data_IF_554302759852
#
_entry.id   IF_554302759852
#
_cell.length_a   1.000
_cell.length_b   1.000
_cell.length_c   1.000
_cell.angle_alpha   90.00
_cell.angle_beta   90.00
_cell.angle_gamma   90.00
#
_symmetry.space_group_name_H-M   'P 1'
#
loop_
_entity.id
_entity.type
_entity.pdbx_description
1 polymer ?
#
# COMPACT_ATOMS: atom_id res chain seq x y z
N UNK A 1 -28.85 -31.14 13.33
CA UNK A 1 -27.96 -30.08 12.28
C UNK A 1 -26.62 -29.25 13.06
N UNK A 2 -25.74 -29.68 13.19
CA UNK A 2 -24.63 -29.24 13.91
C UNK A 2 -24.22 -28.17 13.33
N UNK A 3 -24.35 -27.14 13.97
CA UNK A 3 -23.71 -25.51 13.32
C UNK A 3 -21.86 -25.92 13.32
N UNK A 4 -21.25 -26.21 12.24
CA UNK A 4 -20.10 -26.13 11.75
C UNK A 4 -19.80 -24.65 12.56
N UNK A 5 -18.54 -25.17 13.36
CA UNK A 5 -18.11 -23.35 14.08
C UNK A 5 -17.50 -23.13 13.22
N UNK A 6 -17.50 -21.39 12.60
CA UNK A 6 -16.64 -20.60 11.88
C UNK A 6 -15.59 -20.62 13.04
N UNK A 7 -14.82 -21.26 12.44
CA UNK A 7 -13.48 -20.98 13.07
C UNK A 7 -12.66 -19.52 12.95
N UNK A 8 -12.94 -18.55 13.84
CA UNK A 8 -12.28 -17.69 12.68
C UNK A 8 -11.06 -17.16 12.97
N UNK A 9 -10.54 -16.77 11.84
CA UNK A 9 -9.16 -16.33 12.28
C UNK A 9 -8.27 -15.31 13.38
N UNK A 10 -7.74 -15.89 14.09
CA UNK A 10 -6.96 -15.58 15.25
C UNK A 10 -6.09 -15.02 15.04
N UNK A 11 -5.47 -15.18 13.36
CA UNK A 11 -4.30 -14.99 13.04
C UNK A 11 -4.13 -14.24 11.74
N UNK A 12 -2.96 -13.46 11.58
CA UNK A 12 -3.30 -13.16 9.86
C UNK A 12 -2.96 -14.49 9.15
N UNK A 13 -3.61 -14.63 7.61
CA UNK A 13 -3.35 -15.76 6.79
C UNK A 13 -1.81 -15.75 6.47
N UNK A 14 -1.19 -16.51 5.83
CA UNK A 14 0.25 -16.67 4.93
C UNK A 14 -0.30 -17.39 3.91
N UNK A 15 0.33 -16.27 3.02
CA UNK A 15 0.15 -17.59 1.34
C UNK A 15 1.87 -16.97 0.92
N UNK A 16 2.42 -18.23 0.34
CA UNK A 16 3.19 -18.27 0.11
C UNK A 16 2.99 -18.49 -1.51
N UNK A 17 4.06 -17.54 -2.00
CA UNK A 17 3.49 -17.28 -3.73
C UNK A 17 4.78 -17.88 -4.82
N UNK A 18 5.63 -18.40 -3.90
CA UNK A 18 6.62 -19.16 -4.67
C UNK A 18 6.73 -20.22 -5.52
N UNK A 19 5.24 -20.90 -5.89
CA UNK A 19 5.21 -21.77 -7.22
C UNK A 19 5.16 -21.28 -7.99
N UNK A 20 4.20 -19.28 -8.25
CA UNK A 20 3.95 -18.55 -9.13
C UNK A 20 5.81 -18.09 -9.76
N UNK A 21 6.60 -18.22 -9.07
CA UNK A 21 8.12 -17.94 -9.28
C UNK A 21 9.01 -19.03 -10.14
N UNK A 22 8.19 -19.90 -9.56
CA UNK A 22 8.94 -21.16 -10.31
C UNK A 22 8.67 -22.26 -11.31
N UNK A 23 9.09 -21.72 -12.37
CA UNK A 23 8.53 -23.12 -13.45
C UNK A 23 8.41 -24.19 -13.51
N UNK A 24 8.86 -25.16 -12.99
CA UNK A 24 9.01 -26.63 -12.06
C UNK A 24 7.60 -26.67 -11.38
N UNK A 25 6.86 -25.56 -11.08
CA UNK A 25 5.97 -25.69 -10.03
C UNK A 25 4.82 -26.64 -10.64
N UNK A 26 4.41 -27.60 -9.81
CA UNK A 26 3.43 -28.29 -10.03
C UNK A 26 1.88 -27.81 -10.42
N UNK A 27 1.08 -27.91 -11.42
CA UNK A 27 -0.05 -27.20 -11.19
C UNK A 27 -1.15 -27.61 -9.76
N UNK A 28 -0.83 -28.34 -9.20
CA UNK A 28 -1.53 -28.78 -7.99
C UNK A 28 -0.84 -27.67 -6.93
N UNK A 29 0.39 -27.28 -7.09
CA UNK A 29 1.09 -26.49 -5.94
C UNK A 29 0.36 -24.99 -6.41
N UNK A 30 0.12 -24.83 -7.38
CA UNK A 30 -0.01 -23.10 -7.93
C UNK A 30 -1.68 -23.20 -7.46
N UNK A 31 -2.72 -23.95 -7.36
CA UNK A 31 -3.66 -24.13 -7.17
C UNK A 31 -4.26 -24.09 -5.51
N UNK A 32 -3.32 -24.47 -4.94
CA UNK A 32 -2.86 -24.24 -3.73
C UNK A 32 -2.45 -22.85 -3.14
N UNK A 33 -1.91 -21.91 -3.84
CA UNK A 33 -1.92 -20.76 -3.77
C UNK A 33 -2.67 -19.60 -4.05
N UNK A 34 -3.66 -19.75 -5.64
CA UNK A 34 -4.55 -19.13 -5.58
C UNK A 34 -5.57 -19.61 -4.48
N UNK A 35 -6.32 -20.69 -4.35
CA UNK A 35 -6.96 -20.76 -3.39
C UNK A 35 -6.91 -20.09 -1.98
N UNK A 36 -5.38 -20.15 -1.45
CA UNK A 36 -4.82 -19.53 -0.17
C UNK A 36 -4.99 -18.22 -0.10
N UNK A 37 -4.61 -17.35 -1.42
CA UNK A 37 -4.35 -16.06 -1.07
C UNK A 37 -6.12 -15.90 -1.81
N UNK A 38 -7.29 -16.67 -2.66
CA UNK A 38 -8.82 -16.38 -2.67
C UNK A 38 -9.50 -16.05 -1.31
N UNK A 39 -9.11 -17.28 -0.29
CA UNK A 39 -9.59 -16.89 0.89
C UNK A 39 -9.28 -16.35 1.90
N UNK A 40 -8.03 -15.54 1.34
CA UNK A 40 -7.67 -14.61 2.39
C UNK A 40 -7.96 -13.33 1.76
N UNK A 41 -8.03 -12.55 0.65
CA UNK A 41 -8.40 -11.84 0.33
C UNK A 41 -9.81 -11.32 0.16
N UNK A 42 -11.27 -12.64 0.28
CA UNK A 42 -12.26 -12.77 0.48
C UNK A 42 -12.76 -12.86 1.85
N UNK A 43 -12.32 -13.35 2.76
CA UNK A 43 -12.53 -13.65 4.04
C UNK A 43 -11.96 -11.78 5.13
N UNK A 44 -10.68 -11.96 4.62
CA UNK A 44 -10.02 -10.89 5.17
C UNK A 44 -9.42 -9.37 4.69
N UNK A 45 -9.49 -9.58 3.34
CA UNK A 45 -8.74 -8.61 3.21
C UNK A 45 -7.09 -8.45 3.10
N UNK A 46 -6.83 -9.21 3.78
CA UNK A 46 -5.29 -8.92 4.61
C UNK A 46 -5.04 -10.59 4.42
N UNK A 47 -3.23 -10.21 4.26
CA UNK A 47 -2.15 -11.10 4.84
C UNK A 47 -0.69 -11.45 5.06
N UNK A 48 0.42 -12.40 4.91
CA UNK A 48 1.76 -11.97 4.94
C UNK A 48 2.22 -12.90 3.42
N UNK A 49 2.77 -12.14 2.74
CA UNK A 49 3.19 -13.28 1.58
C UNK A 49 4.57 -13.71 1.75
N UNK A 50 4.78 -14.61 1.36
CA UNK A 50 6.09 -15.10 1.80
C UNK A 50 6.49 -15.79 0.20
N UNK A 51 8.07 -16.36 -0.06
CA UNK A 51 8.71 -16.98 -1.14
C UNK A 51 7.88 -15.74 -2.18
N UNK A 52 8.28 -14.52 -1.90
CA UNK A 52 8.45 -13.35 -2.82
C UNK A 52 9.09 -13.04 -3.76
N UNK A 53 10.64 -13.61 -3.91
CA UNK A 53 11.67 -13.66 -4.71
C UNK A 53 12.17 -12.22 -4.62
N UNK A 54 11.88 -11.23 -3.63
CA UNK A 54 12.42 -10.32 -3.52
C UNK A 54 13.63 -10.59 -2.33
N UNK A 55 15.11 -10.05 -2.82
CA UNK A 55 16.14 -10.25 -1.82
C UNK A 55 16.10 -9.63 -0.30
N UNK A 56 16.84 -10.30 0.38
CA UNK A 56 16.69 -9.32 2.02
C UNK A 56 17.28 -7.97 2.11
N UNK A 57 18.38 -8.41 0.85
CA UNK A 57 19.32 -7.13 1.08
C UNK A 57 18.58 -5.66 0.43
N UNK A 58 17.68 -6.42 -0.57
CA UNK A 58 16.91 -5.20 -1.23
C UNK A 58 16.18 -4.62 -0.26
N UNK A 59 15.23 -5.08 0.56
CA UNK A 59 14.66 -4.91 2.00
C UNK A 59 14.98 -3.83 2.44
N UNK A 60 16.16 -4.87 3.37
CA UNK A 60 17.21 -4.03 4.03
C UNK A 60 17.50 -2.61 4.01
N UNK A 61 17.92 -2.76 2.46
CA UNK A 61 18.51 -1.41 1.77
C UNK A 61 17.05 0.05 1.89
N UNK A 62 15.87 -1.03 1.10
CA UNK A 62 15.15 0.11 1.58
C UNK A 62 14.84 0.55 3.13
N UNK A 63 14.97 0.18 3.88
CA UNK A 63 14.92 0.79 5.27
C UNK A 63 16.20 1.58 5.89
N UNK A 64 17.27 1.22 5.38
CA UNK A 64 18.37 1.91 5.84
C UNK A 64 18.29 3.07 4.46
N UNK A 65 18.07 3.43 3.40
CA UNK A 65 17.39 4.75 3.13
C UNK A 65 16.25 5.26 3.33
N UNK A 66 15.33 4.66 4.10
CA UNK A 66 14.21 5.12 4.99
C UNK A 66 14.82 5.59 6.38
N UNK A 67 16.07 5.26 7.20
CA UNK A 67 15.99 5.88 7.89
C UNK A 67 17.74 7.32 7.48
N UNK A 68 18.01 6.67 6.36
CA UNK A 68 18.57 7.57 5.86
C UNK A 68 18.44 9.26 5.96
N UNK A 69 16.76 9.10 4.97
CA UNK A 69 16.28 10.32 4.81
C UNK A 69 15.79 10.60 5.79
N UNK A 70 15.02 10.44 7.13
CA UNK A 70 14.59 11.01 8.21
C UNK A 70 15.26 11.18 9.15
N UNK A 71 16.65 10.95 9.70
CA UNK A 71 18.05 11.16 10.04
C UNK A 71 18.11 12.78 9.56
N UNK A 72 17.90 13.08 8.06
CA UNK A 72 18.24 14.54 7.82
C UNK A 72 17.54 15.32 8.64
N UNK A 73 18.32 16.77 8.75
CA UNK A 73 17.69 17.55 9.54
C UNK A 73 16.19 18.53 8.88
N UNK A 74 15.08 18.65 9.36
CA UNK A 74 14.67 19.28 8.85
C UNK A 74 14.09 20.18 8.46
N UNK A 75 15.30 21.25 7.89
CA UNK A 75 15.27 22.09 6.96
C UNK A 75 15.62 21.17 5.71
N UNK A 76 16.60 20.09 5.61
CA UNK A 76 16.47 19.33 4.70
C UNK A 76 15.45 18.64 3.49
N UNK A 77 14.80 17.82 5.13
CA UNK A 77 13.89 17.13 4.11
C UNK A 77 12.19 18.47 4.14
N UNK A 78 12.80 19.94 4.39
CA UNK A 78 11.27 20.35 3.89
C UNK A 78 12.15 21.13 2.44
N UNK A 79 13.01 21.09 1.74
CA UNK A 79 13.63 21.16 0.67
C UNK A 79 13.00 20.07 -0.32
N UNK A 80 12.09 18.95 0.08
CA UNK A 80 11.78 18.01 -0.86
C UNK A 80 10.11 18.21 -0.59
N UNK A 81 9.59 19.15 0.22
CA UNK A 81 8.28 18.96 0.73
C UNK A 81 7.09 19.38 -0.53
N UNK A 82 6.47 18.04 -0.08
CA UNK A 82 5.32 17.63 -1.30
C UNK A 82 4.48 18.86 -2.00
N UNK A 83 4.42 19.93 -0.73
CA UNK A 83 3.89 21.39 -1.96
C UNK A 83 4.56 21.68 -2.66
N UNK A 84 5.97 21.66 -2.73
CA UNK A 84 6.81 21.67 -3.86
C UNK A 84 6.63 21.30 -5.29
N UNK A 85 6.05 19.91 -5.29
CA UNK A 85 5.79 19.32 -6.35
C UNK A 85 4.96 19.69 -7.65
N UNK A 86 6.17 19.32 -8.43
CA UNK A 86 5.42 19.75 -10.23
C UNK A 86 3.75 19.67 -10.38
N UNK A 87 3.11 20.70 -10.28
CA UNK A 87 1.41 20.20 -9.85
C UNK A 87 1.09 19.58 -9.20
N UNK A 88 0.14 18.35 -9.85
CA UNK A 88 -0.75 17.58 -8.97
C UNK A 88 0.51 16.19 -8.39
N UNK A 89 1.67 16.13 -8.94
CA UNK A 89 1.75 14.50 -8.94
C UNK A 89 2.53 14.08 -7.75
N UNK A 90 2.45 15.03 -6.66
CA UNK A 90 2.09 14.28 -5.17
C UNK A 90 3.57 14.10 -4.30
N UNK A 91 4.86 14.45 -5.06
CA UNK A 91 5.89 13.83 -4.82
C UNK A 91 6.39 14.41 -3.56
N UNK A 92 7.32 13.96 -2.83
CA UNK A 92 8.18 14.24 -1.80
C UNK A 92 7.95 14.33 -0.24
N UNK A 93 8.27 15.35 0.59
CA UNK A 93 8.40 15.19 2.09
C UNK A 93 7.18 15.44 2.36
N UNK A 94 6.47 14.11 3.31
CA UNK A 94 5.05 14.58 4.15
C UNK A 94 5.34 15.09 5.65
N UNK A 95 4.95 16.72 6.39
CA UNK A 95 5.32 16.46 7.87
C UNK A 95 4.26 15.77 8.11
N UNK A 96 4.65 15.89 9.99
CA UNK A 96 3.52 15.38 10.51
C UNK A 96 2.33 15.91 10.31
N UNK A 97 1.16 15.69 10.83
CA UNK A 97 -0.61 16.32 11.02
C UNK A 97 -0.84 16.64 9.59
N UNK A 98 0.05 16.27 8.98
CA UNK A 98 -0.31 16.66 7.28
C UNK A 98 -2.01 15.99 7.00
N UNK A 99 -2.46 14.53 7.60
CA UNK A 99 -2.95 14.01 6.81
C UNK A 99 -4.43 14.01 8.65
N UNK A 100 -5.65 13.92 8.39
CA UNK A 100 -7.16 13.39 9.00
C UNK A 100 -7.83 12.58 8.57
N UNK A 101 -7.64 11.26 9.24
CA UNK A 101 -8.45 10.63 8.51
C UNK A 101 -9.71 9.79 9.23
N UNK A 102 -10.32 10.70 10.00
CA UNK A 102 -11.80 10.54 10.70
C UNK A 102 -11.75 11.56 11.61
N UNK A 103 -12.88 12.56 11.38
CA UNK A 103 -13.04 13.00 12.08
C UNK A 103 -13.45 13.30 13.75
N UNK A 104 -12.95 13.84 14.64
CA UNK A 104 -12.53 13.42 16.31
C UNK A 104 -11.26 13.16 16.32
N UNK A 105 -10.39 12.78 15.09
CA UNK A 105 -8.88 11.92 15.53
C UNK A 105 -8.05 13.23 15.93
N UNK A 106 -7.11 12.76 16.59
CA UNK A 106 -5.75 14.12 16.27
C UNK A 106 -5.49 13.86 15.26
N UNK A 107 -4.25 14.72 14.22
CA UNK A 107 -3.15 14.77 13.03
C UNK A 107 -2.71 13.42 13.56
N UNK A 108 -2.76 12.32 12.49
CA UNK A 108 -1.34 11.89 12.27
C UNK A 108 0.02 11.83 12.91
N UNK A 109 0.59 11.20 13.26
CA UNK A 109 2.10 11.59 14.02
C UNK A 109 3.06 10.88 13.00
N UNK A 110 2.74 10.19 11.64
CA UNK A 110 3.90 9.80 10.75
C UNK A 110 4.36 11.00 10.44
N UNK A 111 5.92 11.12 9.93
CA UNK A 111 6.37 11.77 8.95
C UNK A 111 6.45 10.91 7.29
N UNK A 112 6.62 11.22 6.13
CA UNK A 112 6.42 10.25 4.72
C UNK A 112 7.31 11.29 4.03
N UNK A 113 7.43 10.17 3.21
CA UNK A 113 8.62 10.46 1.71
C UNK A 113 8.04 10.04 0.52
N UNK A 114 6.82 10.60 -0.08
CA UNK A 114 6.33 10.11 -1.06
C UNK A 114 7.26 9.98 -2.67
N UNK A 115 7.39 8.95 -3.40
CA UNK A 115 8.21 8.82 -4.60
C UNK A 115 7.00 7.64 -5.17
N UNK A 116 7.41 7.90 -6.60
CA UNK A 116 6.87 6.93 -7.71
C UNK A 116 7.46 6.88 -8.89
N UNK A 117 6.95 6.49 -10.34
CA UNK A 117 7.34 6.08 -11.51
C UNK A 117 8.39 7.65 -11.60
N UNK A 118 9.61 7.64 -11.78
CA UNK A 118 10.17 8.60 -12.48
C UNK A 118 9.31 9.25 -13.84
N UNK A 119 9.07 10.63 -14.09
CA UNK A 119 8.40 11.06 -15.13
C UNK A 119 9.37 12.30 -15.57
N UNK A 120 10.31 12.13 -16.56
CA UNK A 120 10.70 13.77 -16.67
C UNK A 120 10.39 15.02 -16.68
N UNK A 121 10.65 16.23 -16.59
CA UNK A 121 9.60 16.92 -15.68
C UNK A 121 9.06 18.29 -17.73
N UNK A 122 9.78 17.47 -18.79
CA UNK A 122 9.68 17.84 -20.00
C UNK A 122 8.62 16.67 -20.23
N UNK A 123 8.33 15.64 -20.26
CA UNK A 123 7.54 14.77 -20.35
C UNK A 123 5.71 15.62 -20.39
N UNK A 124 5.00 15.06 -21.49
CA UNK A 124 3.63 15.84 -21.43
C UNK A 124 2.68 15.70 -20.62
N UNK A 125 3.02 14.54 -19.93
CA UNK A 125 1.94 14.60 -18.81
C UNK A 125 2.43 14.33 -17.22
N UNK A 126 3.96 15.36 -17.14
CA UNK A 126 4.44 15.55 -15.79
C UNK A 126 3.55 16.96 -15.53
N UNK A 127 3.36 16.52 -14.50
CA UNK A 127 2.48 17.61 -12.74
C UNK A 127 1.26 17.38 -13.02
N UNK A 128 0.54 16.11 -14.20
CA UNK A 128 -0.72 15.40 -14.07
C UNK A 128 -0.95 14.24 -12.54
N UNK A 129 -2.32 14.70 -12.15
CA UNK A 129 -2.32 13.40 -10.95
C UNK A 129 -1.35 12.41 -10.89
N UNK A 130 -0.48 12.73 -9.82
CA UNK A 130 0.33 11.44 -9.45
C UNK A 130 1.63 11.44 -10.31
N UNK A 131 1.44 11.63 -11.47
CA UNK A 131 2.77 11.95 -12.14
C UNK A 131 3.77 13.07 -12.72
N UNK A 132 4.94 12.88 -12.47
CA UNK A 132 5.60 13.53 -12.64
C UNK A 132 7.19 13.08 -11.60
N UNK A 133 8.36 14.29 -11.72
CA UNK A 133 9.64 14.01 -11.28
C UNK A 133 9.60 13.99 -9.62
N UNK A 134 10.22 12.45 -9.39
CA UNK A 134 10.20 12.83 -8.03
C UNK A 134 11.39 13.72 -7.86
N UNK A 135 11.23 14.18 -6.06
CA UNK A 135 11.86 15.39 -5.47
C UNK A 135 12.79 14.86 -4.48
N UNK A 136 14.18 14.35 -4.97
CA UNK A 136 15.43 14.10 -4.60
C UNK A 136 15.86 14.80 -3.67
N UNK A 137 16.63 14.71 -2.43
CA UNK A 137 17.03 15.35 -1.40
C UNK A 137 18.53 15.91 -2.16
N UNK A 138 19.09 16.68 -2.40
CA UNK A 138 20.57 16.78 -2.67
C UNK A 138 21.32 16.27 -1.79
N UNK A 139 21.23 16.40 -0.73
CA UNK A 139 22.54 16.04 0.78
C UNK A 139 22.19 14.71 0.24
N UNK A 140 21.57 13.73 0.05
CA UNK A 140 21.88 12.53 -0.35
C UNK A 140 22.17 11.89 -1.76
N UNK A 141 23.65 10.94 -1.36
CA UNK A 141 24.43 10.60 -3.26
C UNK A 141 23.30 9.99 -3.81
N UNK A 142 22.91 9.88 -5.27
CA UNK A 142 22.30 8.64 -5.74
C UNK A 142 22.57 7.10 -5.62
N UNK A 143 23.23 6.99 -5.38
CA UNK A 143 23.87 6.03 -5.31
C UNK A 143 23.24 5.00 -3.80
N UNK A 144 23.49 5.70 -3.06
CA UNK A 144 22.91 5.39 -1.53
C UNK A 144 21.39 5.69 -1.02
N UNK A 145 20.76 6.47 -2.20
CA UNK A 145 19.48 7.03 -1.90
C UNK A 145 18.84 6.46 -3.22
N UNK A 146 18.63 7.18 -4.28
CA UNK A 146 17.62 7.29 -5.48
C UNK A 146 18.08 6.48 -6.42
N UNK A 147 18.76 5.71 -6.67
CA UNK A 147 19.07 4.02 -7.27
C UNK A 147 18.56 3.09 -6.75
N UNK A 148 19.12 2.90 -5.16
CA UNK A 148 18.45 1.61 -4.65
C UNK A 148 16.58 1.80 -4.52
N UNK A 149 16.36 2.68 -4.45
CA UNK A 149 14.63 3.15 -4.21
C UNK A 149 14.22 2.83 -5.18
N UNK A 150 14.99 3.18 -6.49
CA UNK A 150 13.92 2.79 -7.49
C UNK A 150 13.89 1.47 -8.06
N UNK A 151 15.26 1.38 -8.22
CA UNK A 151 15.30 -0.72 -8.44
C UNK A 151 14.67 -1.35 -7.54
N UNK A 152 14.22 -0.68 -6.34
CA UNK A 152 13.33 -1.70 -5.52
C UNK A 152 11.81 -1.01 -5.68
N UNK A 153 11.47 -0.14 -5.86
CA UNK A 153 10.09 0.56 -6.76
C UNK A 153 9.99 -0.81 -7.93
N UNK A 154 10.86 -1.11 -8.86
CA UNK A 154 10.85 -1.92 -10.08
C UNK A 154 10.32 -3.31 -9.94
N UNK A 155 11.15 -4.03 -8.83
CA UNK A 155 10.79 -5.27 -8.26
C UNK A 155 9.29 -5.24 -7.54
N UNK A 156 9.08 -4.32 -6.80
CA UNK A 156 7.45 -4.16 -6.54
C UNK A 156 6.53 -4.02 -7.59
N UNK A 157 7.19 -3.72 -8.94
CA UNK A 157 5.81 -3.49 -9.52
C UNK A 157 5.37 -5.00 -10.04
N UNK A 158 6.68 -5.60 -10.65
CA UNK A 158 7.31 -6.97 -10.61
C UNK A 158 6.27 -8.06 -10.08
N UNK A 159 6.59 -7.93 -8.67
CA UNK A 159 5.94 -9.12 -7.82
C UNK A 159 4.39 -8.44 -7.88
N UNK A 160 3.77 -7.16 -8.17
CA UNK A 160 2.54 -7.46 -7.48
C UNK A 160 1.78 -7.72 -9.34
N UNK A 161 2.66 -7.57 -10.46
CA UNK A 161 1.77 -8.26 -11.30
C UNK A 161 2.00 -9.80 -11.06
N UNK A 162 2.70 -10.37 -10.30
CA UNK A 162 2.67 -11.93 -10.12
C UNK A 162 1.24 -11.51 -9.24
N UNK A 163 0.92 -11.18 -7.98
CA UNK A 163 0.23 -10.75 -6.88
C UNK A 163 -1.58 -11.10 -7.61
N UNK A 164 -1.66 -10.05 -9.24
CA UNK A 164 -2.88 -9.58 -9.62
C UNK A 164 -3.34 -10.77 -10.66
N UNK A 165 -2.44 -11.46 -11.21
CA UNK A 165 -2.03 -12.61 -11.80
C UNK A 165 -3.03 -14.31 -10.78
N UNK A 166 -2.48 -13.74 -9.77
CA UNK A 166 -3.03 -14.72 -9.01
C UNK A 166 -4.54 -14.87 -8.53
N UNK A 167 -5.10 -13.36 -7.81
CA UNK A 167 -6.04 -13.33 -7.93
C UNK A 167 -6.77 -12.87 -8.64
N UNK A 168 -6.87 -12.33 -10.59
CA UNK A 168 -7.27 -13.08 -11.27
C UNK A 168 -8.42 -14.61 -11.68
N UNK A 169 -6.88 -15.59 -10.95
CA UNK A 169 -7.21 -17.18 -10.86
C UNK A 169 -8.43 -17.05 -9.80
N UNK A 170 -8.11 -16.56 -8.69
CA UNK A 170 -8.99 -16.87 -7.99
C UNK A 170 -10.52 -16.22 -7.94
N UNK A 171 -10.88 -15.65 -8.61
CA UNK A 171 -12.30 -14.95 -8.98
C UNK A 171 -13.09 -15.99 -8.81
N UNK A 172 -14.52 -16.36 -8.71
CA UNK A 172 -15.89 -16.77 -9.11
C UNK A 172 -15.79 -17.52 -10.64
N UNK A 173 -16.15 -18.66 -10.77
CA UNK A 173 -15.65 -19.26 -12.18
C UNK A 173 -16.77 -18.72 -12.95
N UNK A 174 -17.92 -18.62 -12.22
CA UNK A 174 -19.23 -18.19 -12.73
C UNK A 174 -18.97 -16.69 -13.23
N UNK A 175 -18.79 -15.62 -13.19
CA UNK A 175 -17.93 -14.52 -13.59
C UNK A 175 -17.16 -14.74 -14.78
N UNK A 176 -16.99 -15.82 -15.09
CA UNK A 176 -16.55 -16.03 -16.74
C UNK A 176 -15.24 -14.70 -17.32
N UNK A 177 -14.29 -14.68 -16.32
CA UNK A 177 -13.74 -13.51 -16.13
C UNK A 177 -12.65 -14.17 -16.87
N UNK A 178 -11.60 -13.14 -17.95
CA UNK A 178 -10.81 -13.12 -18.19
C UNK A 178 -9.43 -13.55 -17.82
N UNK A 179 -8.46 -14.47 -18.03
CA UNK A 179 -7.57 -14.52 -17.25
C UNK A 179 -6.84 -13.34 -16.31
N UNK A 180 -6.48 -12.48 -17.56
CA UNK A 180 -5.68 -11.10 -18.09
C UNK A 180 -6.72 -9.99 -17.24
N UNK A 181 -7.92 -10.09 -16.76
CA UNK A 181 -8.93 -8.92 -16.23
C UNK A 181 -8.37 -8.25 -15.53
N UNK A 182 -6.93 -8.42 -14.80
CA UNK A 182 -6.11 -7.47 -14.48
C UNK A 182 -4.99 -6.61 -14.79
N UNK A 183 -4.55 -7.35 -15.89
CA UNK A 183 -3.44 -6.78 -16.64
C UNK A 183 -3.25 -5.34 -17.08
N UNK A 184 -3.90 -4.58 -17.35
CA UNK A 184 -4.11 -3.03 -17.73
C UNK A 184 -4.19 -2.47 -16.37
N UNK A 185 -4.31 -2.76 -15.46
CA UNK A 185 -3.76 -2.37 -13.63
C UNK A 185 -2.18 -1.59 -13.71
N UNK A 186 -1.65 -2.55 -14.46
CA UNK A 186 0.31 -3.01 -14.34
C UNK A 186 0.25 -2.16 -15.87
N UNK A 187 -0.36 -1.58 -16.80
CA UNK A 187 0.13 -0.78 -17.75
C UNK A 187 0.56 0.65 -17.43
N UNK A 188 1.62 1.16 -17.15
CA UNK A 188 1.83 2.48 -16.69
C UNK A 188 0.80 3.02 -15.44
N UNK A 189 1.17 2.27 -14.44
CA UNK A 189 0.51 2.20 -13.48
C UNK A 189 0.79 3.90 -12.23
N UNK A 190 -0.01 4.12 -11.41
CA UNK A 190 -0.07 4.98 -10.34
C UNK A 190 0.56 3.82 -9.29
N UNK A 191 1.58 4.00 -8.80
CA UNK A 191 2.20 3.19 -7.83
C UNK A 191 3.30 3.84 -6.74
N UNK A 192 2.64 5.04 -6.34
CA UNK A 192 3.29 5.39 -5.38
C UNK A 192 4.39 4.26 -4.01
N UNK A 193 5.19 4.58 -3.96
CA UNK A 193 6.20 4.38 -2.25
C UNK A 193 5.96 5.43 -1.60
N UNK A 194 6.00 5.08 -0.49
CA UNK A 194 5.97 5.70 0.45
C UNK A 194 6.99 5.45 1.66
N UNK A 195 7.92 5.99 1.75
CA UNK A 195 9.09 5.86 3.16
C UNK A 195 8.43 6.30 4.56
N UNK A 196 7.98 5.70 5.48
CA UNK A 196 7.41 6.62 6.63
C UNK A 196 8.62 6.20 8.03
N UNK A 197 8.42 7.16 8.78
CA UNK A 197 8.97 7.13 9.87
C UNK A 197 7.59 7.79 11.04
N UNK A 198 7.91 6.64 11.85
CA UNK A 198 7.06 6.97 13.62
C UNK A 198 8.14 7.21 14.54
N UNK A 199 8.12 8.34 15.00
CA UNK A 199 8.73 9.03 16.52
C UNK A 199 8.26 8.13 17.27
N UNK A 200 9.52 8.05 18.25
CA UNK A 200 8.98 7.42 19.90
C UNK A 200 7.84 8.28 20.26
N UNK A 201 6.60 7.37 20.54
CA UNK A 201 5.61 8.24 21.61
C UNK A 201 5.30 7.24 22.97
N UNK A 202 6.11 7.53 23.72
CA UNK A 202 6.35 6.46 25.18
C UNK A 202 5.05 7.35 26.02
N UNK A 203 4.02 8.10 25.56
CA UNK A 203 2.52 8.34 26.61
C UNK A 203 1.77 8.75 25.38
N UNK A 204 1.33 7.36 25.39
CA UNK A 204 -0.37 7.53 24.71
C UNK A 204 -1.01 8.40 24.88
N UNK A 205 -1.46 9.13 24.05
CA UNK A 205 -2.37 10.35 23.98
C UNK A 205 -3.46 9.77 23.12
N UNK A 206 -4.98 9.49 23.96
CA UNK A 206 -5.94 9.60 23.23
C UNK A 206 -6.84 10.21 22.09
N UNK A 207 -6.96 9.65 21.55
CA UNK A 207 -7.32 9.61 20.10
C UNK A 207 -6.26 9.85 19.03
N UNK A 208 -4.81 9.74 19.64
CA UNK A 208 -3.97 10.27 18.66
C UNK A 208 -2.89 9.02 18.01
N UNK A 209 -2.98 8.71 16.80
CA UNK A 209 -2.14 7.62 15.90
C UNK A 209 -1.36 7.91 15.12
N UNK A 210 -0.34 7.05 14.67
CA UNK A 210 0.33 6.65 13.41
C UNK A 210 -0.02 7.54 12.70
N UNK A 211 -1.21 6.37 12.35
CA UNK A 211 -2.04 6.57 10.98
C UNK A 211 -3.54 5.80 11.46
N UNK A 212 -4.37 7.09 11.42
CA UNK A 212 -6.01 6.69 11.51
C UNK A 212 -6.44 5.69 10.91
N UNK A 213 -7.09 5.34 11.41
CA UNK A 213 -8.35 4.46 11.17
C UNK A 213 -8.56 4.37 9.43
N UNK A 214 -8.18 3.61 8.67
CA UNK A 214 -8.72 3.78 6.98
C UNK A 214 -8.70 2.30 6.33
N UNK A 215 -8.81 2.84 5.00
CA UNK A 215 -8.73 1.96 3.54
C UNK A 215 -7.97 2.34 3.13
N UNK A 216 -7.19 1.34 2.13
CA UNK A 216 -6.48 1.82 1.00
C UNK A 216 -7.38 2.30 0.19
N UNK A 217 -6.82 3.54 -0.63
CA UNK A 217 -7.85 4.03 -2.24
C UNK A 217 -7.62 2.92 -3.18
N UNK A 218 -6.86 2.76 -3.31
CA UNK A 218 -5.81 1.82 -4.69
C UNK A 218 -6.30 0.30 -4.99
N UNK A 219 -5.89 -0.77 -5.95
CA UNK A 219 -5.94 -1.59 -5.80
C UNK A 219 -5.18 -3.07 -4.87
N UNK A 220 -3.91 -3.10 -4.62
CA UNK A 220 -2.72 -3.72 -3.64
C UNK A 220 -2.14 -2.68 -2.95
N UNK A 221 -1.81 -2.97 -1.73
CA UNK A 221 -1.15 -2.53 -1.17
C UNK A 221 0.19 -3.76 -0.34
N UNK A 222 1.45 -3.09 -0.66
CA UNK A 222 2.34 -4.12 -0.05
C UNK A 222 3.62 -3.21 1.03
N UNK A 223 3.11 -3.84 2.19
CA UNK A 223 3.57 -2.92 3.30
C UNK A 223 4.97 -4.02 3.73
N UNK A 224 6.10 -3.40 3.94
CA UNK A 224 7.44 -3.31 4.32
C UNK A 224 7.70 -2.95 5.91
N UNK A 225 7.83 -3.78 6.76
CA UNK A 225 7.69 -3.79 7.73
C UNK A 225 9.03 -3.89 8.58
N UNK A 226 9.64 -2.65 9.33
CA UNK A 226 10.85 -2.78 10.25
C UNK A 226 10.95 -3.92 11.82
N UNK A 227 11.56 -5.19 11.51
CA UNK A 227 11.84 -6.06 12.78
C UNK A 227 11.98 -5.54 14.27
N UNK A 228 11.17 -6.04 15.19
CA UNK A 228 11.04 -5.63 16.29
C UNK A 228 10.57 -4.42 16.59
N UNK A 229 9.66 -4.29 15.90
CA UNK A 229 8.32 -2.96 15.86
C UNK A 229 7.07 -3.04 15.77
N UNK A 230 6.25 -2.88 16.20
CA UNK A 230 4.47 -3.16 16.47
C UNK A 230 3.76 -1.82 16.23
N UNK A 231 2.28 -2.10 16.15
CA UNK A 231 1.68 -1.00 15.95
C UNK A 231 0.44 -1.24 14.60
N UNK A 232 0.69 -1.92 13.88
CA UNK A 232 -0.18 -2.03 12.86
C UNK A 232 -1.12 -2.97 13.35
N UNK A 233 -2.62 -2.73 13.20
CA UNK A 233 -4.15 -3.28 13.52
C UNK A 233 -4.69 -3.35 12.52
N UNK A 234 -5.27 -4.54 12.03
CA UNK A 234 -6.40 -4.44 11.55
C UNK A 234 -7.92 -4.64 11.89
N UNK A 235 -8.70 -4.24 10.96
CA UNK A 235 -10.17 -4.33 12.04
C UNK A 235 -11.01 -5.99 11.31
N UNK A 236 -11.06 -7.08 12.39
CA UNK A 236 -11.93 -7.29 11.50
C UNK A 236 -13.53 -7.36 12.06
N UNK A 237 -14.50 -7.35 11.28
CA UNK A 237 -15.76 -7.15 11.07
C UNK A 237 -16.36 -8.13 12.22
N UNK A 238 -16.39 -10.08 11.54
CA UNK A 238 -17.03 -10.50 12.40
C UNK A 238 -17.13 -10.77 13.91
N UNK A 239 -16.03 -9.80 14.38
CA UNK A 239 -15.77 -10.26 16.20
C UNK A 239 -15.92 -8.54 16.42
N UNK A 240 -15.93 -7.83 15.27
CA UNK A 240 -15.44 -6.73 15.47
C UNK A 240 -14.31 -6.04 16.51
N UNK A 241 -13.36 -6.87 16.69
CA UNK A 241 -12.16 -6.71 16.81
C UNK A 241 -10.78 -5.82 16.52
N UNK A 242 -10.22 -5.32 16.97
CA UNK A 242 -8.75 -4.65 16.04
C UNK A 242 -7.84 -6.25 16.74
N UNK A 243 -7.21 -6.30 14.89
CA UNK A 243 -6.45 -7.63 15.54
C UNK A 243 -5.02 -7.00 15.40
N UNK A 244 -4.05 -7.35 16.00
CA UNK A 244 -2.54 -7.05 15.92
C UNK A 244 -2.20 -7.71 14.51
N UNK A 245 -1.04 -6.95 14.26
CA UNK A 245 -0.27 -7.48 12.52
C UNK A 245 1.27 -7.65 13.34
N UNK A 246 1.59 -8.51 14.20
CA UNK A 246 3.26 -8.36 13.96
C UNK A 246 4.16 -8.50 12.64
N UNK A 247 5.37 -8.03 12.77
CA UNK A 247 6.51 -8.49 11.88
C UNK A 247 6.01 -9.44 12.01
N UNK A 248 6.41 -10.26 10.58
CA UNK A 248 6.65 -11.83 9.97
C UNK A 248 8.22 -11.62 9.75
N UNK A 249 9.50 -12.48 9.69
CA UNK A 249 10.53 -12.38 9.29
C UNK A 249 10.29 -12.89 7.63
N UNK A 250 11.18 -12.39 6.90
CA UNK A 250 10.96 -12.55 5.26
C UNK A 250 9.47 -12.63 4.70
N UNK A 251 8.56 -11.28 5.07
CA UNK A 251 7.15 -11.66 4.43
C UNK A 251 7.05 -10.20 4.13
N UNK A 252 6.30 -9.72 3.74
CA UNK A 252 5.56 -8.40 3.25
C UNK A 252 3.74 -8.75 3.87
N UNK A 253 3.29 -7.43 3.91
CA UNK A 253 1.60 -7.84 4.40
C UNK A 253 1.27 -7.12 3.35
N UNK A 254 0.27 -8.10 2.72
CA UNK A 254 -0.55 -7.52 1.56
C UNK A 254 -2.04 -7.10 2.03
N UNK A 255 -2.69 -6.34 1.84
CA UNK A 255 -3.78 -5.37 1.53
C UNK A 255 -4.91 -5.46 0.38
N UNK A 256 -6.03 -5.76 0.25
CA UNK A 256 -6.53 -4.87 -0.92
C UNK A 256 -7.14 -3.68 -0.62
N UNK A 257 -7.05 -2.46 -1.34
CA UNK A 257 -8.04 -1.93 -1.44
C UNK A 257 -9.27 -1.50 -1.90
N UNK A 258 -9.74 -0.33 -1.92
CA UNK A 258 -10.94 -0.02 -2.19
C UNK A 258 -11.59 0.19 -3.97
N UNK A 259 -10.52 -0.04 -4.48
CA UNK A 259 -10.87 -0.16 -6.24
C UNK A 259 -10.70 -1.25 -6.10
N UNK A 260 -10.09 -2.61 -5.32
CA UNK A 260 -10.21 -3.82 -5.57
C UNK A 260 -11.09 -4.60 -5.56
N UNK A 261 -11.74 -3.91 -4.33
CA UNK A 261 -13.28 -4.48 -3.60
C UNK A 261 -14.14 -4.05 -4.96
N UNK A 262 -14.00 -2.58 -5.24
CA UNK A 262 -15.14 -2.14 -6.31
C UNK A 262 -15.31 -2.89 -7.86
N UNK A 263 -14.40 -2.93 -7.97
CA UNK A 263 -14.12 -3.74 -9.32
C UNK A 263 -14.25 -5.40 -9.14
N UNK A 264 -13.94 -5.53 -8.07
CA UNK A 264 -14.56 -7.41 -7.46
C UNK A 264 -16.11 -7.56 -6.68
N UNK A 265 -16.85 -6.36 -6.57
CA UNK A 265 -18.04 -6.05 -6.44
C UNK A 265 -18.43 -6.40 -5.10
N UNK A 266 -17.08 -6.74 -4.25
CA UNK A 266 -17.05 -7.08 -2.81
C UNK A 266 -16.52 -8.20 -2.31
N UNK A 267 -16.00 -8.78 -3.33
CA UNK A 267 -15.54 -9.97 -3.47
C UNK A 267 -14.48 -10.30 -2.53
N UNK A 268 -13.50 -9.72 -3.14
CA UNK A 268 -12.12 -9.19 -2.05
C UNK A 268 -12.59 -8.05 -1.54
N UNK A 269 -12.10 -8.35 -0.11
CA UNK A 269 -12.40 -7.36 0.93
C UNK A 269 -11.20 -6.32 0.86
N UNK A 270 -11.62 -4.96 1.05
CA UNK A 270 -11.14 -4.01 1.49
C UNK A 270 -11.21 -3.91 2.68
N UNK A 271 -9.80 -3.80 3.80
CA UNK A 271 -9.73 -3.87 5.38
C UNK A 271 -9.34 -2.66 5.89
N UNK A 272 -10.24 -2.32 7.00
CA UNK A 272 -9.95 -0.96 7.92
C UNK A 272 -9.05 -1.46 8.72
N UNK A 273 -7.79 -0.34 8.54
CA UNK A 273 -6.33 -0.72 9.27
C UNK A 273 -5.91 0.75 10.16
N UNK A 274 -5.40 0.57 10.88
CA UNK A 274 -4.40 1.81 12.00
C UNK A 274 -3.39 1.26 11.88
N UNK A 275 -2.60 2.06 12.28
CA UNK A 275 -0.83 2.50 12.46
C UNK A 275 -1.11 3.06 14.86
N UNK A 276 -1.29 2.39 15.60
CA UNK A 276 -1.71 2.44 17.20
C UNK A 276 0.49 3.00 17.27
N UNK A 277 0.34 4.14 17.59
CA UNK A 277 2.00 4.57 18.06
C UNK A 277 1.98 4.76 19.14
N UNK A 278 2.59 3.91 19.79
CA UNK A 278 2.90 3.55 21.57
C UNK A 278 4.36 3.38 22.28
N UNK A 279 5.42 3.13 20.54
CA UNK A 279 6.16 2.74 20.74
C UNK A 279 7.74 3.73 21.35
N UNK A 280 8.22 3.36 22.45
CA UNK A 280 9.66 3.70 23.06
C UNK A 280 10.75 4.00 22.27
N UNK A 281 10.62 3.22 21.34
CA UNK A 281 11.33 3.44 19.95
C UNK A 281 10.37 3.52 18.48
N UNK A 282 12.05 4.46 17.57
CA UNK A 282 11.50 4.45 16.42
C UNK A 282 10.78 3.71 15.52
N UNK A 283 10.07 3.77 14.26
CA UNK A 283 9.59 2.95 14.06
C UNK A 283 9.81 3.33 12.25
N UNK A 284 10.24 2.36 11.34
CA UNK A 284 9.96 2.85 10.09
C UNK A 284 9.29 1.43 9.13
N UNK A 285 8.65 2.00 8.36
CA UNK A 285 7.91 1.13 7.30
C UNK A 285 7.98 1.99 6.19
N UNK A 286 7.87 0.48 4.78
CA UNK A 286 8.10 1.29 3.24
C UNK A 286 6.70 0.94 2.38
N UNK A 287 5.59 1.20 2.77
CA UNK A 287 4.19 0.75 1.94
C UNK A 287 4.39 0.90 0.24
N UNK A 288 4.00 0.07 -0.47
CA UNK A 288 3.99 0.40 -1.52
C UNK A 288 2.43 0.10 -2.27
N UNK A 289 2.00 0.72 -3.08
CA UNK A 289 0.44 1.26 -3.53
C UNK A 289 0.43 0.84 -4.91
N UNK A 290 -0.24 -0.03 -5.13
CA UNK A 290 -0.30 -0.48 -6.36
C UNK A 290 -2.05 0.29 -6.59
N UNK A 291 -2.06 1.65 -7.14
CA UNK A 291 -3.20 2.40 -7.44
C UNK A 291 -3.63 1.40 -9.08
N UNK A 292 -2.54 1.51 -9.67
CA UNK A 292 -3.14 1.26 -11.17
C UNK A 292 -3.21 2.05 -12.21
N UNK A 293 -3.37 1.95 -13.51
CA UNK A 293 -3.47 3.02 -14.64
C UNK A 293 -4.97 3.61 -14.32
N UNK A 294 -4.32 4.79 -13.99
CA UNK A 294 -5.57 6.49 -13.56
C UNK A 294 -6.75 6.31 -14.63
N UNK A 295 -6.47 6.09 -15.97
CA UNK A 295 -7.73 5.96 -17.21
C UNK A 295 -8.28 4.94 -16.81
N UNK A 296 -8.03 3.71 -16.18
CA UNK A 296 -8.44 2.98 -16.26
C UNK A 296 -9.89 2.78 -15.73
N UNK A 297 -11.28 2.34 -16.81
CA UNK A 297 -12.61 2.10 -16.66
C UNK A 297 -12.50 0.91 -15.97
N UNK A 298 -13.02 0.38 -14.84
CA UNK A 298 -13.28 -0.40 -14.22
C UNK A 298 -14.58 -0.94 -14.02
N UNK A 299 -15.01 -2.34 -14.99
CA UNK A 299 -16.75 -2.29 -14.56
C UNK A 299 -16.83 -3.75 -13.59
N UNK A 300 -17.79 -3.30 -12.96
CA UNK A 300 -17.48 -4.49 -11.79
C UNK A 300 -18.06 -6.06 -12.38
N UNK A 301 -17.27 -6.98 -12.35
CA UNK A 301 -17.01 -7.84 -12.60
C UNK A 301 -18.34 -8.83 -12.42
N UNK A 302 -18.82 -8.53 -11.39
CA UNK A 302 -20.60 -9.63 -11.33
C UNK A 302 -21.16 -9.40 -12.40
N UNK A 303 -21.14 -8.54 -13.13
CA UNK A 303 -21.96 -8.00 -14.39
C UNK A 303 -22.98 -7.08 -13.46
N UNK A 304 -22.87 -6.43 -12.72
CA UNK A 304 -23.91 -5.32 -11.85
C UNK A 304 -23.91 -3.91 -13.02
N UNK A 305 -22.89 -4.35 -13.94
CA UNK A 305 -22.35 -2.52 -14.73
C UNK A 305 -22.30 -1.51 -14.36
N UNK A 306 -22.01 -1.29 -12.80
CA UNK A 306 -21.37 -0.66 -12.10
C UNK A 306 -20.40 -0.07 -12.75
N UNK A 307 -19.67 0.73 -12.77
CA UNK A 307 -18.44 1.76 -14.12
C UNK A 307 -17.21 2.66 -12.58
N UNK A 308 -15.94 2.31 -11.71
CA UNK A 308 -15.45 3.08 -11.86
C UNK A 308 -14.13 3.80 -12.22
N UNK A 309 -13.99 4.96 -12.37
CA UNK A 309 -12.51 5.62 -12.71
C UNK A 309 -11.32 5.23 -12.10
N UNK A 310 -10.31 4.75 -12.02
CA UNK A 310 -9.69 4.66 -11.01
C UNK A 310 -9.05 6.26 -10.25
N UNK A 311 -8.55 6.85 -11.50
CA UNK A 311 -8.16 7.96 -10.91
C UNK A 311 -9.18 8.90 -10.09
N UNK A 312 -10.33 9.15 -10.87
CA UNK A 312 -11.58 9.59 -10.12
C UNK A 312 -11.78 9.35 -8.69
N UNK A 313 -12.16 7.97 -8.55
CA UNK A 313 -11.85 7.33 -6.97
C UNK A 313 -10.67 7.70 -6.40
N UNK A 314 -9.47 7.59 -6.67
CA UNK A 314 -8.81 7.84 -6.05
C UNK A 314 -8.21 9.49 -5.29
N UNK A 315 -8.57 10.25 -6.52
CA UNK A 315 -8.74 11.91 -6.52
C UNK A 315 -9.85 12.15 -5.34
N UNK A 316 -11.26 11.41 -5.58
CA UNK A 316 -11.97 11.93 -4.15
C UNK A 316 -11.78 11.30 -3.03
N UNK A 317 -10.89 9.84 -2.45
CA UNK A 317 -10.62 9.60 -1.57
C UNK A 317 -9.54 10.54 -0.96
N UNK A 318 -8.81 11.07 -1.68
CA UNK A 318 -7.59 11.95 -0.73
C UNK A 318 -8.23 13.46 -0.72
N UNK A 319 -8.90 13.76 -1.22
CA UNK A 319 -9.74 15.04 -0.69
C UNK A 319 -10.51 15.05 0.11
N UNK A 320 -10.95 13.68 0.59
CA UNK A 320 -11.75 13.27 2.11
C UNK A 320 -10.82 13.28 2.74
N UNK A 321 -9.25 13.10 2.93
CA UNK A 321 -8.35 12.71 3.82
C UNK A 321 -7.56 13.53 4.13
N UNK A 322 -7.19 14.75 2.87
CA UNK A 322 -6.59 15.87 3.16
C UNK A 322 -7.70 17.02 2.81
N UNK A 323 -8.02 17.27 3.89
CA UNK A 323 -9.25 18.08 4.28
C UNK A 323 -8.63 19.95 4.49
N UNK A 324 -9.13 21.00 5.05
CA UNK A 324 -9.26 22.33 4.70
C UNK A 324 -7.98 22.91 4.20
N UNK A 325 -7.09 23.67 4.43
CA UNK A 325 -5.64 24.53 4.34
C UNK A 325 -5.06 23.84 3.67
N UNK A 326 -4.66 22.56 4.49
CA UNK A 326 -3.41 21.30 3.67
C UNK A 326 -3.20 21.48 2.49
N UNK A 327 -5.14 20.81 1.80
CA UNK A 327 -6.08 20.25 0.68
C UNK A 327 -5.29 21.61 0.00
N UNK A 328 -6.04 22.72 0.29
CA UNK A 328 -5.83 24.01 -0.91
C UNK A 328 -4.53 24.35 -0.76
N UNK A 329 -3.60 24.41 -0.31
CA UNK A 329 -2.07 24.22 -0.20
C UNK A 329 -1.72 23.07 -1.63
N UNK A 330 -2.15 22.08 -1.66
CA UNK A 330 -1.44 21.07 -2.57
C UNK A 330 -2.53 21.00 -4.07
N UNK A 331 -3.29 22.06 -3.85
CA UNK A 331 -4.05 22.21 -5.12
C UNK A 331 -5.17 21.09 -5.25
N UNK A 332 -5.20 21.03 -4.33
CA UNK A 332 -6.98 19.67 -4.43
C UNK A 332 -8.00 20.74 -4.26
#
# INVERSE_FOLDING_TARGET
MGSMGETHPTSIPTVDISPFLDVQASKEAKESVVTAMRDACSSFGFFYLVGHGIPEEDRQEILNCTKRYFDLPMEKKMETWIGKAMGRSFRGYEPPALQVHQEGLLPDTKEGFILGRETPADAPEAGTFHTGPNQWPKSLPDEEFSIPIMRYHAKMIEMVKVIVKVLALGLPAEWKCPLDVFDELTVNPSAPLRLLYYAPQPVKKENQFGVGDHTDFGNVSVLLQEEGTEGLEVFYPPTQTWVPVPVKPHSYVINMGDMMQKWTAGYYKSARHRVVNNNTKSRYSAPFFMNGNLDLKCHSLDGSGEVTVIGEHIRQRLMETIGGEAGKKLGL
#
